data_IF_556273192576
#
_entry.id   IF_556273192576
#
_cell.length_a   1.000
_cell.length_b   1.000
_cell.length_c   1.000
_cell.angle_alpha   90.00
_cell.angle_beta   90.00
_cell.angle_gamma   90.00
#
_symmetry.space_group_name_H-M   'P 1'
#
loop_
_entity.id
_entity.type
_entity.pdbx_description
1 polymer ?
#
# COMPACT_ATOMS: atom_id res chain seq x y z
N UNK A 1 10.20 16.05 -12.13
CA UNK A 1 10.66 16.46 -10.71
C UNK A 1 12.15 17.13 -10.72
N UNK A 2 12.44 18.02 -10.26
CA UNK A 2 13.64 18.43 -10.03
C UNK A 2 14.34 17.31 -8.84
N UNK A 3 15.92 17.50 -8.96
CA UNK A 3 16.20 16.50 -8.16
C UNK A 3 16.25 17.16 -6.67
N UNK A 4 16.45 18.04 -6.35
CA UNK A 4 16.67 18.78 -5.34
C UNK A 4 15.03 18.74 -4.31
N UNK A 5 14.04 18.81 -5.14
CA UNK A 5 12.50 18.21 -4.98
C UNK A 5 12.17 17.42 -4.60
N UNK A 6 13.39 16.02 -4.99
CA UNK A 6 12.67 15.02 -4.75
C UNK A 6 13.72 14.44 -3.58
N UNK A 7 15.01 14.96 -3.11
CA UNK A 7 15.94 14.51 -2.14
C UNK A 7 14.55 15.73 -0.83
N UNK A 8 13.94 16.34 -0.85
CA UNK A 8 13.41 16.70 0.12
C UNK A 8 12.34 16.10 0.51
N UNK A 9 11.54 15.76 -0.53
CA UNK A 9 10.37 14.84 -0.59
C UNK A 9 10.90 13.79 0.10
N UNK A 10 12.02 12.66 0.14
CA UNK A 10 11.88 11.77 0.37
C UNK A 10 12.65 12.23 2.16
N UNK A 11 13.17 12.87 2.48
CA UNK A 11 13.43 13.84 4.01
C UNK A 11 12.21 13.93 4.74
N UNK A 12 11.22 14.74 3.60
CA UNK A 12 9.75 14.48 4.44
C UNK A 12 9.22 13.19 4.83
N UNK A 13 9.10 12.36 4.12
CA UNK A 13 8.97 10.89 3.86
C UNK A 13 8.93 10.28 5.01
N UNK A 14 10.38 10.26 5.30
CA UNK A 14 11.57 9.71 6.19
C UNK A 14 11.19 10.41 7.17
N UNK A 15 11.21 11.51 7.63
CA UNK A 15 10.41 12.20 9.12
C UNK A 15 9.51 11.74 9.82
N UNK A 16 8.42 11.21 8.39
CA UNK A 16 7.02 11.73 8.97
C UNK A 16 5.85 10.08 8.92
N UNK A 17 6.63 9.46 7.89
CA UNK A 17 6.04 8.42 7.49
C UNK A 17 7.47 7.07 7.82
N UNK A 18 8.25 7.66 8.04
CA UNK A 18 9.29 6.31 8.31
C UNK A 18 9.61 5.90 7.43
N UNK A 19 9.08 6.19 6.03
CA UNK A 19 9.52 5.72 4.68
C UNK A 19 11.44 5.87 4.49
N UNK A 20 12.29 4.92 3.88
CA UNK A 20 13.02 5.23 3.22
C UNK A 20 13.20 4.87 1.47
N UNK A 21 13.39 5.73 1.28
CA UNK A 21 13.53 5.08 -0.22
C UNK A 21 14.56 5.87 -0.96
N UNK A 22 14.78 4.91 -1.91
CA UNK A 22 16.31 5.46 -2.44
C UNK A 22 16.41 5.55 -4.11
N UNK A 23 17.32 5.99 -4.74
CA UNK A 23 17.50 6.63 -5.87
C UNK A 23 16.49 5.64 -6.99
N UNK A 24 16.53 4.30 -6.58
CA UNK A 24 15.41 3.34 -7.78
C UNK A 24 14.43 3.37 -7.94
N UNK A 25 13.57 4.35 -7.04
CA UNK A 25 12.28 4.17 -6.82
C UNK A 25 11.76 5.74 -7.69
N UNK A 26 12.69 6.75 -7.94
CA UNK A 26 12.70 8.06 -8.23
C UNK A 26 11.61 8.13 -9.42
N UNK A 27 11.61 6.78 -10.54
CA UNK A 27 10.73 6.98 -11.71
C UNK A 27 9.30 6.45 -11.12
N UNK A 28 9.04 5.45 -10.11
CA UNK A 28 7.68 5.43 -9.87
C UNK A 28 7.27 6.89 -9.01
N UNK A 29 7.89 6.81 -8.00
CA UNK A 29 7.80 8.55 -7.04
C UNK A 29 6.92 9.30 -8.44
N UNK A 30 8.07 10.18 -9.11
CA UNK A 30 7.66 10.92 -9.63
C UNK A 30 6.47 11.19 -10.88
N UNK A 31 6.05 9.81 -11.30
CA UNK A 31 4.95 9.27 -11.52
C UNK A 31 3.81 9.57 -11.06
N UNK A 32 3.86 9.38 -9.58
CA UNK A 32 2.47 9.48 -8.76
C UNK A 32 2.41 10.92 -8.33
N UNK A 33 3.66 11.30 -7.91
CA UNK A 33 3.41 13.03 -7.72
C UNK A 33 3.38 13.62 -9.24
N UNK A 34 3.60 13.18 -9.94
CA UNK A 34 2.76 13.85 -11.43
C UNK A 34 1.16 13.68 -11.42
N UNK A 35 0.64 12.17 -10.66
CA UNK A 35 -0.83 11.89 -11.16
C UNK A 35 -1.37 12.72 -10.01
N UNK A 36 -0.77 13.21 -8.82
CA UNK A 36 -1.52 13.99 -7.72
C UNK A 36 -1.52 15.10 -8.11
N UNK A 37 -0.32 15.70 -8.07
CA UNK A 37 -0.83 17.15 -8.92
C UNK A 37 -1.90 17.51 -9.72
N UNK A 38 -1.64 16.23 -10.88
CA UNK A 38 -3.21 16.73 -11.92
C UNK A 38 -4.21 16.79 -10.77
N UNK A 39 -4.88 15.45 -10.47
CA UNK A 39 -5.67 15.41 -9.81
C UNK A 39 -6.25 16.53 -8.86
N UNK A 40 -5.16 16.90 -8.00
CA UNK A 40 -5.58 18.44 -6.84
C UNK A 40 -5.71 19.53 -7.67
N UNK A 41 -5.44 19.28 -9.03
CA UNK A 41 -5.31 20.85 -9.86
C UNK A 41 -4.09 21.97 -9.88
N UNK A 42 -2.72 21.07 -9.24
CA UNK A 42 -1.63 22.00 -9.04
C UNK A 42 -1.23 22.06 -10.52
N UNK A 43 -0.11 23.27 -10.72
CA UNK A 43 0.27 23.78 -12.53
C UNK A 43 1.10 22.63 -12.17
N UNK A 44 2.05 22.43 -11.20
CA UNK A 44 3.37 21.61 -11.37
C UNK A 44 3.92 20.69 -10.28
N UNK A 45 4.64 20.21 -9.73
CA UNK A 45 5.25 19.07 -8.57
C UNK A 45 6.39 20.46 -7.90
N UNK A 46 6.55 21.64 -8.80
CA UNK A 46 7.26 22.30 -7.93
C UNK A 46 6.27 23.36 -6.90
N UNK A 47 5.11 23.77 -7.36
CA UNK A 47 4.42 24.39 -6.99
C UNK A 47 3.44 23.79 -5.64
N UNK A 48 3.54 22.32 -5.79
CA UNK A 48 3.27 21.48 -4.63
C UNK A 48 4.50 21.21 -3.79
N UNK A 49 5.15 21.33 -4.11
CA UNK A 49 6.49 21.14 -3.29
C UNK A 49 6.99 22.46 -2.43
N UNK A 50 6.50 23.66 -2.92
CA UNK A 50 6.64 24.34 -1.96
C UNK A 50 5.57 25.11 -1.19
N UNK A 51 4.06 24.63 -1.33
CA UNK A 51 3.31 24.04 -0.79
C UNK A 51 4.00 23.34 0.85
N UNK A 52 4.34 22.23 0.43
CA UNK A 52 4.45 21.18 1.41
C UNK A 52 6.32 22.39 2.05
N UNK A 53 6.75 23.03 1.81
CA UNK A 53 7.77 23.72 2.31
C UNK A 53 6.99 24.93 3.31
N UNK A 54 5.94 25.17 3.03
CA UNK A 54 4.83 25.69 4.10
C UNK A 54 4.53 25.32 5.30
N UNK A 55 4.75 23.79 5.24
CA UNK A 55 4.51 23.35 7.00
C UNK A 55 2.95 22.82 7.02
N UNK A 56 2.27 22.93 5.80
CA UNK A 56 0.78 22.14 5.63
C UNK A 56 0.98 20.57 6.01
N UNK A 57 0.54 20.15 7.10
CA UNK A 57 0.51 18.82 7.76
C UNK A 57 -0.61 18.22 6.88
N UNK A 58 -2.06 18.68 6.74
CA UNK A 58 -2.73 18.11 5.89
C UNK A 58 -2.63 17.56 4.45
N UNK A 59 -1.80 18.58 3.67
CA UNK A 59 -1.36 18.34 2.32
C UNK A 59 0.22 17.16 2.42
N UNK A 60 0.90 16.99 3.44
CA UNK A 60 2.16 16.10 3.54
C UNK A 60 0.96 14.82 3.99
N UNK A 61 -0.05 14.69 4.74
CA UNK A 61 -0.62 13.27 4.95
C UNK A 61 -1.06 12.69 3.44
N UNK A 62 -2.00 13.66 2.67
CA UNK A 62 -2.50 13.64 1.10
C UNK A 62 -1.04 13.17 0.26
N UNK A 63 -0.05 13.55 0.17
CA UNK A 63 1.03 12.67 -0.35
C UNK A 63 1.55 11.52 0.44
N UNK A 64 1.43 11.47 1.32
CA UNK A 64 2.03 9.92 1.86
C UNK A 64 1.04 9.46 1.51
N UNK A 65 -0.48 9.52 1.40
CA UNK A 65 -1.30 8.57 1.11
C UNK A 65 -1.27 7.99 0.04
N UNK A 66 -1.15 9.15 -0.96
CA UNK A 66 -0.76 8.99 -2.65
C UNK A 66 0.10 8.44 -3.14
N UNK A 67 1.33 8.11 -2.18
CA UNK A 67 2.35 7.43 -2.38
C UNK A 67 2.50 6.44 -1.95
N UNK A 68 1.61 5.88 -1.26
CA UNK A 68 1.75 4.91 -0.65
C UNK A 68 1.76 3.03 -1.96
N UNK A 69 2.15 2.35 -1.76
CA UNK A 69 2.18 1.18 -2.35
C UNK A 69 1.47 0.42 -2.04
N UNK A 70 0.21 0.36 -3.26
CA UNK A 70 -1.15 -0.52 -3.04
C UNK A 70 -1.04 -1.51 -4.04
N UNK A 71 0.68 -2.08 -3.68
CA UNK A 71 0.51 -3.34 -4.75
C UNK A 71 0.13 -4.57 -4.27
N UNK A 72 -0.38 -5.20 -5.11
CA UNK A 72 -1.51 -6.56 -4.45
C UNK A 72 -1.74 -7.50 -5.60
N UNK A 73 -1.39 -8.73 -5.02
CA UNK A 73 -1.57 -9.73 -6.47
C UNK A 73 -2.52 -11.00 -5.49
N UNK A 74 -2.73 -11.64 -6.71
CA UNK A 74 -3.61 -13.12 -6.28
C UNK A 74 -2.25 -13.83 -5.97
N UNK A 75 -2.61 -14.63 -4.61
CA UNK A 75 -1.52 -15.78 -3.72
C UNK A 75 -0.14 -14.64 -3.95
N UNK A 76 -0.06 -13.80 -3.45
CA UNK A 76 1.14 -13.02 -2.50
C UNK A 76 1.73 -14.10 -1.89
N UNK A 77 2.96 -13.61 -1.94
CA UNK A 77 3.81 -14.35 -1.14
C UNK A 77 3.13 -15.99 -0.52
N UNK A 78 3.46 -16.61 -1.48
CA UNK A 78 3.30 -17.70 -2.17
C UNK A 78 3.04 -18.76 -0.51
N UNK A 79 5.03 -18.46 0.01
CA UNK A 79 4.56 -19.61 1.42
C UNK A 79 3.43 -19.16 2.19
N UNK A 80 2.94 -17.86 2.71
CA UNK A 80 2.65 -17.51 3.57
C UNK A 80 0.78 -18.22 3.04
N UNK A 81 0.48 -18.58 1.91
CA UNK A 81 -0.71 -18.88 1.32
C UNK A 81 -0.52 -20.08 1.50
N UNK A 82 0.50 -21.19 1.37
CA UNK A 82 1.03 -22.31 1.20
C UNK A 82 0.58 -22.90 2.94
N UNK A 83 1.15 -21.73 3.63
CA UNK A 83 1.05 -22.60 5.20
C UNK A 83 -0.22 -22.36 5.53
N UNK A 84 -1.04 -21.27 4.75
CA UNK A 84 -2.34 -20.99 5.47
C UNK A 84 -3.51 -22.42 4.68
N UNK A 85 -3.26 -22.85 3.81
CA UNK A 85 -4.20 -24.23 3.63
C UNK A 85 -3.54 -24.99 4.07
N UNK A 86 -2.18 -25.44 3.68
CA UNK A 86 -1.81 -26.83 5.03
C UNK A 86 -1.76 -26.61 6.33
N UNK A 87 -1.61 -25.64 6.80
CA UNK A 87 -1.66 -25.89 8.45
C UNK A 87 -2.63 -24.89 8.93
N UNK A 88 -3.43 -23.02 8.54
CA UNK A 88 -4.30 -23.02 9.61
C UNK A 88 -5.27 -23.02 9.01
N UNK A 89 -5.75 -23.52 7.90
CA UNK A 89 -7.35 -23.73 7.46
C UNK A 89 -7.61 -25.15 8.31
N UNK A 90 -6.62 -26.24 8.08
CA UNK A 90 -7.19 -27.35 8.49
C UNK A 90 -7.82 -27.27 9.85
N UNK A 91 -6.61 -26.56 10.50
CA UNK A 91 -6.66 -26.28 12.49
C UNK A 91 -8.36 -25.76 12.37
N UNK A 92 -8.33 -24.73 12.24
CA UNK A 92 -9.26 -23.62 11.91
C UNK A 92 -10.81 -24.32 11.51
N UNK A 93 -11.31 -25.29 11.27
CA UNK A 93 -12.17 -25.94 10.79
C UNK A 93 -12.13 -26.85 11.98
N UNK A 94 -11.28 -28.00 12.17
CA UNK A 94 -11.10 -28.68 13.15
C UNK A 94 -11.83 -27.81 14.59
N UNK A 95 -11.40 -26.78 14.81
CA UNK A 95 -12.00 -26.12 15.98
C UNK A 95 -13.82 -25.47 15.72
N UNK A 96 -13.82 -25.15 14.19
CA UNK A 96 -15.26 -25.19 14.35
C UNK A 96 -16.02 -26.18 13.81
N UNK A 97 -15.54 -27.33 13.56
CA UNK A 97 -16.96 -28.38 13.11
C UNK A 97 -18.37 -28.51 13.26
N UNK A 98 -18.87 -28.10 13.91
CA UNK A 98 -19.97 -27.68 14.56
C UNK A 98 -21.02 -26.34 13.81
N UNK A 99 -20.09 -25.36 13.12
CA UNK A 99 -20.45 -24.18 12.78
C UNK A 99 -20.49 -23.64 11.58
N UNK A 100 -20.41 -24.93 10.71
CA UNK A 100 -20.12 -24.90 9.09
C UNK A 100 -19.77 -23.54 8.29
N UNK A 101 -19.23 -22.63 9.23
CA UNK A 101 -19.04 -21.06 9.02
C UNK A 101 -17.50 -20.30 9.29
N UNK A 102 -16.98 -19.83 8.08
CA UNK A 102 -15.59 -19.36 8.66
C UNK A 102 -15.70 -17.56 8.34
N UNK A 103 -14.80 -17.38 9.56
CA UNK A 103 -14.49 -15.23 9.22
C UNK A 103 -13.52 -15.02 9.20
N UNK A 104 -13.04 -14.22 8.44
CA UNK A 104 -11.49 -13.52 7.77
C UNK A 104 -11.71 -12.29 7.91
N UNK A 105 -11.09 -11.48 8.17
CA UNK A 105 -10.38 -10.25 8.32
C UNK A 105 -9.78 -10.34 7.51
N UNK A 106 -9.36 -9.19 6.16
CA UNK A 106 -8.17 -9.01 5.60
C UNK A 106 -7.67 -7.92 5.61
N UNK A 107 -6.91 -6.93 6.56
CA UNK A 107 -6.76 -5.86 7.40
C UNK A 107 -6.13 -5.45 5.78
N UNK A 108 -6.06 -3.95 5.20
CA UNK A 108 -5.84 -3.75 4.09
C UNK A 108 -5.38 -4.36 2.76
N UNK A 109 -7.06 -4.89 2.57
CA UNK A 109 -6.63 -5.60 1.09
C UNK A 109 -6.26 -5.19 -0.13
N UNK A 110 -6.04 -3.72 -0.30
CA UNK A 110 -6.07 -2.57 -1.73
C UNK A 110 -7.23 -3.48 -2.28
N UNK A 111 -6.85 -3.22 -3.43
CA UNK A 111 -7.58 -3.84 -4.60
C UNK A 111 -9.02 -5.31 -4.27
N UNK A 112 -8.21 -6.02 -3.37
CA UNK A 112 -8.71 -7.24 -2.82
C UNK A 112 -8.37 -8.53 -3.33
N UNK A 113 -6.99 -8.66 -3.93
CA UNK A 113 -6.69 -10.05 -4.42
C UNK A 113 -6.31 -10.93 -3.56
N UNK A 114 -6.16 -10.03 -2.49
CA UNK A 114 -5.66 -11.24 -0.95
C UNK A 114 -6.98 -11.92 -0.80
N UNK A 115 -8.03 -10.65 -0.78
CA UNK A 115 -9.41 -11.36 -0.15
C UNK A 115 -9.63 -12.20 -1.15
N UNK A 116 -10.27 -12.24 -2.13
CA UNK A 116 -10.24 -13.34 -3.31
C UNK A 116 -9.69 -14.68 -2.98
N UNK A 117 -8.25 -14.51 -3.16
CA UNK A 117 -7.15 -15.56 -3.05
C UNK A 117 -7.34 -16.30 -1.52
N UNK A 118 -7.99 -15.68 -0.58
CA UNK A 118 -8.52 -16.66 0.55
C UNK A 118 -9.58 -17.05 0.42
N UNK A 119 -10.78 -16.51 -0.40
CA UNK A 119 -11.84 -17.68 -0.86
C UNK A 119 -11.37 -18.48 -1.89
N UNK A 120 -10.81 -18.17 -2.28
CA UNK A 120 -10.33 -19.39 -3.45
C UNK A 120 -9.64 -20.64 -2.54
N UNK A 121 -8.75 -20.29 -1.65
CA UNK A 121 -8.03 -21.22 -0.86
C UNK A 121 -8.76 -21.83 -0.12
N UNK A 122 -9.86 -21.10 0.47
CA UNK A 122 -11.16 -21.78 1.70
C UNK A 122 -12.04 -22.92 0.71
N UNK A 123 -12.38 -22.85 -0.49
CA UNK A 123 -13.04 -22.98 -1.56
C UNK A 123 -12.81 -25.02 -1.86
N UNK A 124 -11.17 -24.31 -2.50
CA UNK A 124 -10.33 -25.63 -2.54
C UNK A 124 -10.12 -26.66 -1.75
N UNK A 125 -10.49 -26.45 -0.92
CA UNK A 125 -10.18 -27.56 0.70
C UNK A 125 -11.26 -28.04 0.72
#
# INVERSE_FOLDING_TARGET
MRKSDYHYLLGLLKDNAGWDFDDDEYFIIDKKMYNFVREKGYASVEELIAELKMGQKALLWQVVEALALSETSFYRDYKVFKNFEDTILPHIRELNRGAKKLRIWSLGCSSGQETYSIAIAVRNK
#
